data_IF_074648494239
#
_entry.id   IF_074648494239
#
_cell.length_a   1.000
_cell.length_b   1.000
_cell.length_c   1.000
_cell.angle_alpha   90.00
_cell.angle_beta   90.00
_cell.angle_gamma   90.00
#
_symmetry.space_group_name_H-M   'P 1'
#
loop_
_entity.id
_entity.type
_entity.pdbx_description
1 polymer ?
#
# COMPACT_ATOMS: atom_id res chain seq x y z
N UNK A 1 10.59 11.88 7.12
CA UNK A 1 11.97 11.60 6.29
C UNK A 1 12.01 10.93 5.08
N UNK A 2 11.14 9.58 4.91
CA UNK A 2 11.09 8.91 3.69
C UNK A 2 10.22 9.38 2.54
N UNK A 3 9.13 10.56 2.39
CA UNK A 3 8.84 11.32 1.45
C UNK A 3 9.65 12.38 0.99
N UNK A 4 10.40 13.13 2.00
CA UNK A 4 11.25 13.82 1.21
C UNK A 4 12.71 13.71 0.56
N UNK A 5 12.72 11.92 1.02
CA UNK A 5 13.60 11.29 0.02
C UNK A 5 13.88 10.67 -0.65
N UNK A 6 11.86 10.63 -1.02
CA UNK A 6 11.46 10.29 -2.73
C UNK A 6 11.70 11.30 -3.33
N UNK A 7 10.85 12.64 -2.80
CA UNK A 7 11.22 13.63 -3.82
C UNK A 7 12.48 14.16 -4.41
N UNK A 8 13.35 14.37 -3.18
CA UNK A 8 14.82 14.84 -3.39
C UNK A 8 15.21 13.75 -4.73
N UNK A 9 15.29 12.49 -4.52
CA UNK A 9 15.55 11.18 -5.48
C UNK A 9 14.96 11.62 -6.97
N UNK A 10 13.54 11.88 -6.73
CA UNK A 10 12.94 12.06 -8.14
C UNK A 10 13.58 13.35 -8.44
N UNK A 11 13.89 14.31 -8.21
CA UNK A 11 14.50 15.60 -8.77
C UNK A 11 15.39 15.24 -9.34
N UNK A 12 16.35 14.76 -8.34
CA UNK A 12 18.04 14.02 -8.78
C UNK A 12 17.93 13.55 -10.06
N UNK A 13 17.06 12.59 -10.84
CA UNK A 13 16.94 11.93 -11.68
C UNK A 13 16.25 12.72 -12.84
N UNK A 14 14.87 13.47 -12.42
CA UNK A 14 14.24 14.24 -13.95
C UNK A 14 14.66 16.06 -14.05
N UNK A 15 15.62 16.34 -13.24
CA UNK A 15 16.32 17.51 -13.89
C UNK A 15 17.24 17.51 -14.62
N UNK A 16 18.42 16.55 -14.36
CA UNK A 16 19.92 16.74 -15.26
C UNK A 16 19.41 16.56 -16.34
N UNK A 17 18.56 15.98 -17.63
CA UNK A 17 18.10 15.78 -18.77
C UNK A 17 17.69 17.69 -19.44
N UNK A 18 17.04 18.66 -18.24
CA UNK A 18 16.94 19.93 -18.69
C UNK A 18 18.07 20.46 -17.96
N UNK A 19 18.75 19.73 -17.73
CA UNK A 19 20.62 21.07 -17.29
C UNK A 19 21.96 20.17 -18.03
N UNK A 20 21.10 20.12 -19.54
CA UNK A 20 22.37 19.53 -20.47
C UNK A 20 22.93 18.06 -20.44
N UNK A 21 22.69 17.04 -19.32
CA UNK A 21 23.17 15.10 -19.02
C UNK A 21 22.13 14.90 -19.97
N UNK A 22 21.94 14.19 -20.98
CA UNK A 22 20.65 13.85 -21.78
C UNK A 22 19.94 14.64 -22.18
N UNK A 23 18.72 14.69 -23.09
CA UNK A 23 17.95 15.32 -23.44
C UNK A 23 16.21 14.40 -23.05
N UNK A 24 15.15 15.40 -23.22
CA UNK A 24 13.60 14.93 -23.59
C UNK A 24 13.53 15.21 -24.84
N UNK A 25 12.77 14.32 -25.63
CA UNK A 25 12.21 14.07 -26.97
C UNK A 25 11.25 13.47 -26.69
N UNK A 26 10.70 13.75 -28.11
CA UNK A 26 9.60 12.84 -28.51
C UNK A 26 9.17 11.58 -29.27
N UNK A 27 8.95 10.74 -28.31
CA UNK A 27 8.56 9.35 -28.65
C UNK A 27 8.59 9.12 -29.99
N UNK A 28 8.95 7.88 -30.77
CA UNK A 28 8.63 7.79 -31.93
C UNK A 28 7.02 8.34 -32.48
N UNK A 29 5.77 7.53 -31.82
CA UNK A 29 4.90 7.49 -32.09
C UNK A 29 4.47 8.72 -31.28
N UNK A 30 4.84 10.13 -31.34
CA UNK A 30 4.72 11.57 -31.89
C UNK A 30 3.79 12.00 -30.54
N UNK A 31 3.54 11.26 -29.69
CA UNK A 31 2.45 11.69 -28.99
C UNK A 31 2.51 11.79 -27.55
N UNK A 32 3.92 10.98 -26.81
CA UNK A 32 4.35 11.58 -25.48
C UNK A 32 6.26 11.91 -25.75
N UNK A 33 6.18 12.63 -24.54
CA UNK A 33 7.70 12.71 -23.89
C UNK A 33 8.27 11.89 -23.60
N UNK A 34 9.83 11.49 -23.52
CA UNK A 34 10.53 10.35 -22.88
C UNK A 34 12.06 10.92 -22.83
N UNK A 35 12.83 10.01 -22.07
CA UNK A 35 14.39 10.54 -22.34
C UNK A 35 15.28 10.01 -23.65
N UNK A 36 15.58 10.43 -24.34
CA UNK A 36 16.27 10.73 -25.21
C UNK A 36 17.16 9.90 -25.58
N UNK A 37 16.89 8.29 -25.19
CA UNK A 37 17.38 6.91 -26.00
C UNK A 37 17.55 6.36 -27.20
N UNK A 38 17.14 7.01 -28.12
CA UNK A 38 17.38 7.11 -29.05
C UNK A 38 18.67 7.65 -30.09
N UNK A 39 19.50 8.39 -29.29
CA UNK A 39 20.21 9.42 -29.31
C UNK A 39 22.00 8.72 -29.08
N UNK A 40 22.54 7.89 -29.97
CA UNK A 40 24.03 7.53 -30.17
C UNK A 40 24.86 8.86 -28.99
N UNK A 41 24.67 9.43 -28.79
CA UNK A 41 25.74 10.38 -27.83
C UNK A 41 25.82 9.51 -26.33
N UNK A 42 27.36 9.60 -25.81
CA UNK A 42 27.61 9.59 -24.99
C UNK A 42 26.81 9.85 -23.37
N UNK A 43 26.62 10.86 -23.25
CA UNK A 43 25.82 11.79 -22.46
C UNK A 43 24.59 11.15 -22.79
N UNK A 44 23.63 10.83 -23.63
CA UNK A 44 22.03 9.86 -23.56
C UNK A 44 22.31 8.73 -23.00
N UNK A 45 23.51 8.21 -23.22
CA UNK A 45 23.85 6.65 -22.95
C UNK A 45 23.85 6.35 -21.52
N UNK A 46 24.66 7.03 -21.34
CA UNK A 46 25.12 7.51 -19.54
C UNK A 46 24.13 7.58 -18.91
N UNK A 47 23.25 8.72 -18.93
CA UNK A 47 22.26 9.25 -19.07
C UNK A 47 21.00 7.96 -18.19
N UNK A 48 20.84 7.40 -19.39
CA UNK A 48 20.04 5.88 -19.66
C UNK A 48 20.50 4.62 -18.72
N UNK A 49 21.31 4.56 -18.80
CA UNK A 49 21.91 3.59 -18.19
C UNK A 49 22.09 3.55 -16.72
N UNK A 50 22.39 5.03 -16.44
CA UNK A 50 22.49 5.27 -14.56
C UNK A 50 21.59 5.30 -14.26
N UNK A 51 20.35 6.07 -15.09
CA UNK A 51 19.01 6.22 -14.12
C UNK A 51 18.37 4.64 -13.87
N UNK A 52 18.66 3.75 -15.08
CA UNK A 52 18.23 2.26 -14.91
C UNK A 52 18.32 1.36 -13.95
N UNK A 53 19.59 1.60 -13.98
CA UNK A 53 20.85 1.19 -12.78
C UNK A 53 19.83 1.61 -11.34
N UNK A 54 20.02 2.89 -10.91
CA UNK A 54 19.31 3.75 -9.26
C UNK A 54 17.51 3.66 -9.52
N UNK A 55 17.26 3.68 -10.55
CA UNK A 55 15.92 3.75 -10.28
C UNK A 55 14.93 2.41 -11.02
N UNK A 56 15.91 1.61 -11.14
CA UNK A 56 15.12 0.20 -11.56
C UNK A 56 15.72 -1.13 -10.85
N UNK A 57 16.68 -1.54 -11.34
CA UNK A 57 17.63 -2.30 -10.54
C UNK A 57 17.88 -1.97 -8.59
N UNK A 58 18.62 -0.84 -8.69
CA UNK A 58 19.10 -0.99 -6.94
C UNK A 58 17.25 -1.31 -6.39
N UNK A 59 16.44 0.03 -6.52
CA UNK A 59 14.97 -0.44 -5.92
C UNK A 59 14.37 -1.88 -5.68
N UNK A 60 14.35 -2.85 -7.32
CA UNK A 60 14.68 -4.03 -7.22
C UNK A 60 14.59 -4.82 -5.86
N UNK A 61 16.19 -4.74 -6.44
CA UNK A 61 17.12 -5.43 -5.14
C UNK A 61 16.91 -4.73 -3.82
N UNK A 62 16.62 -4.10 -3.38
CA UNK A 62 16.20 -3.83 -1.79
C UNK A 62 14.94 -4.05 -1.59
N UNK A 63 14.14 -4.04 -2.58
CA UNK A 63 12.61 -5.04 -2.13
C UNK A 63 12.96 -6.28 -2.03
N UNK A 64 13.70 -7.39 -2.89
CA UNK A 64 14.05 -8.25 -2.90
C UNK A 64 14.64 -8.97 -1.91
N UNK A 65 15.73 -8.32 -1.51
CA UNK A 65 16.55 -8.69 -0.04
C UNK A 65 16.15 -8.33 1.00
N UNK A 66 14.79 -7.02 1.17
CA UNK A 66 14.27 -6.95 2.34
C UNK A 66 13.18 -7.64 2.79
N UNK A 67 12.24 -8.07 1.17
CA UNK A 67 11.31 -9.11 1.28
C UNK A 67 11.73 -10.99 1.78
N UNK A 68 13.25 -11.00 0.91
CA UNK A 68 13.85 -12.25 1.55
C UNK A 68 14.08 -12.08 2.63
N UNK A 69 14.18 -11.06 3.45
CA UNK A 69 14.89 -11.62 4.85
C UNK A 69 13.55 -11.66 5.87
N UNK A 70 12.59 -10.91 5.42
CA UNK A 70 10.63 -10.89 6.26
C UNK A 70 10.79 -11.97 5.83
N UNK A 71 10.49 -12.75 4.77
CA UNK A 71 10.06 -14.60 3.98
C UNK A 71 10.68 -15.39 5.33
N UNK A 72 12.22 -15.13 5.26
CA UNK A 72 12.81 -16.25 6.48
C UNK A 72 12.95 -16.11 7.96
N UNK A 73 12.31 -14.42 8.00
CA UNK A 73 12.00 -14.83 9.55
C UNK A 73 10.03 -15.16 9.85
N UNK A 74 9.65 -14.57 9.25
CA UNK A 74 8.55 -15.33 8.65
C UNK A 74 7.96 -16.85 9.11
N UNK A 75 9.00 -17.76 8.11
CA UNK A 75 9.28 -18.84 8.12
C UNK A 75 10.11 -19.75 9.70
N UNK A 76 10.76 -18.81 10.25
CA UNK A 76 11.67 -19.46 11.70
C UNK A 76 10.24 -19.14 12.84
N UNK A 77 9.47 -17.78 12.52
CA UNK A 77 8.57 -17.94 13.29
C UNK A 77 7.38 -18.93 13.64
N UNK A 78 7.20 -19.24 12.14
CA UNK A 78 6.24 -20.21 11.70
C UNK A 78 6.43 -21.40 12.32
N UNK A 79 7.76 -21.90 12.23
CA UNK A 79 8.63 -23.07 12.75
C UNK A 79 8.84 -23.51 14.16
N UNK A 80 8.90 -22.17 14.70
CA UNK A 80 8.77 -22.10 16.42
C UNK A 80 7.50 -22.34 16.70
N UNK A 81 6.16 -21.86 16.13
CA UNK A 81 4.79 -21.62 16.30
C UNK A 81 4.39 -23.20 16.23
N UNK A 82 4.53 -23.31 15.32
CA UNK A 82 4.04 -25.08 14.92
C UNK A 82 4.76 -26.43 15.97
N UNK A 83 5.92 -25.76 16.94
CA UNK A 83 6.43 -26.51 17.80
C UNK A 83 5.88 -26.33 18.80
N UNK A 84 5.05 -25.40 18.91
CA UNK A 84 4.14 -24.73 20.22
C UNK A 84 2.90 -25.16 20.43
N UNK A 85 2.66 -25.54 19.09
CA UNK A 85 1.04 -26.03 18.90
C UNK A 85 0.12 -25.33 18.35
N UNK A 86 0.33 -23.64 18.50
CA UNK A 86 -0.35 -22.63 18.86
C UNK A 86 -0.80 -22.54 16.36
N UNK A 87 -1.81 -22.15 16.37
CA UNK A 87 -2.36 -22.60 15.63
C UNK A 87 -2.96 -21.37 14.70
N UNK A 88 -1.92 -19.75 14.79
CA UNK A 88 -1.96 -18.51 14.22
C UNK A 88 -1.48 -18.70 13.34
N UNK A 89 -2.24 -19.11 12.45
CA UNK A 89 -1.77 -18.99 10.24
C UNK A 89 -1.05 -17.02 10.55
N UNK A 90 0.51 -17.34 9.92
CA UNK A 90 1.14 -16.02 10.03
C UNK A 90 0.60 -15.05 8.69
N UNK A 91 0.84 -14.02 8.74
CA UNK A 91 0.11 -13.32 8.01
C UNK A 91 0.10 -12.82 6.29
N UNK A 92 0.02 -13.90 6.18
CA UNK A 92 0.13 -13.69 4.01
C UNK A 92 -0.80 -13.04 3.31
N UNK A 93 -1.41 -12.58 4.24
CA UNK A 93 -2.44 -11.84 3.24
C UNK A 93 -1.86 -9.95 3.03
N UNK A 94 -1.19 -9.37 3.99
CA UNK A 94 0.13 -8.26 3.68
C UNK A 94 1.13 -8.40 3.00
N UNK A 95 1.79 -9.83 3.09
CA UNK A 95 2.76 -10.22 2.72
C UNK A 95 2.23 -10.42 0.75
N UNK A 96 1.94 -11.19 0.58
CA UNK A 96 0.49 -11.30 -0.51
C UNK A 96 0.86 -10.06 -1.50
N UNK A 97 0.29 -8.96 -0.48
CA UNK A 97 0.15 -7.74 -1.51
C UNK A 97 1.04 -6.75 -2.10
N UNK A 98 1.94 -7.16 -0.78
CA UNK A 98 3.23 -6.78 -1.33
C UNK A 98 4.02 -7.02 -2.13
N UNK A 99 3.65 -8.42 -2.83
CA UNK A 99 3.96 -9.36 -3.68
C UNK A 99 3.86 -9.15 -5.09
N UNK A 100 2.55 -8.84 -5.23
CA UNK A 100 1.03 -8.63 -5.76
C UNK A 100 1.58 -6.42 -6.41
N UNK A 101 2.32 -5.70 -5.54
CA UNK A 101 2.40 -4.74 -5.67
C UNK A 101 3.93 -4.80 -6.65
N UNK A 102 4.90 -5.05 -6.08
CA UNK A 102 6.22 -6.02 -6.84
C UNK A 102 5.88 -6.58 -8.31
N UNK A 103 4.90 -7.44 -8.73
CA UNK A 103 5.03 -7.90 -10.09
C UNK A 103 4.12 -6.91 -10.63
N UNK A 104 3.18 -6.07 -9.99
CA UNK A 104 2.46 -4.95 -11.39
C UNK A 104 3.78 -3.99 -11.35
N UNK A 105 4.70 -3.63 -11.15
CA UNK A 105 6.22 -2.69 -10.62
C UNK A 105 6.37 -3.14 -11.70
N UNK A 106 6.76 -4.81 -11.96
CA UNK A 106 7.86 -5.42 -13.06
C UNK A 106 6.80 -5.13 -14.15
N UNK A 107 5.75 -6.02 -14.11
CA UNK A 107 4.75 -5.97 -15.63
C UNK A 107 4.38 -4.62 -16.25
N UNK A 108 4.59 -3.17 -15.63
CA UNK A 108 4.69 -1.85 -16.02
C UNK A 108 5.80 -1.23 -16.19
N UNK A 109 6.80 -1.81 -15.95
CA UNK A 109 8.39 -1.19 -16.29
C UNK A 109 9.08 -1.76 -16.71
N UNK A 110 9.16 -3.22 -17.00
CA UNK A 110 10.41 -3.86 -17.27
C UNK A 110 10.59 -3.86 -19.23
N UNK A 111 9.13 -3.93 -20.01
CA UNK A 111 9.22 -3.84 -21.02
C UNK A 111 9.68 -2.95 -21.37
N UNK A 112 9.80 -1.37 -20.66
CA UNK A 112 9.82 -0.38 -20.97
C UNK A 112 11.44 -0.05 -20.60
N UNK A 113 12.26 -0.59 -19.49
CA UNK A 113 13.39 -0.42 -19.24
C UNK A 113 14.12 -1.85 -20.22
N UNK A 114 13.80 -2.48 -20.66
CA UNK A 114 13.93 -3.35 -22.11
C UNK A 114 14.45 -3.02 -23.50
N UNK A 115 12.82 -2.53 -23.40
CA UNK A 115 12.98 -1.25 -24.84
C UNK A 115 14.13 -0.19 -24.84
N UNK A 116 14.80 0.32 -23.90
CA UNK A 116 15.29 1.67 -23.29
C UNK A 116 16.24 1.10 -23.58
N UNK A 117 16.98 -0.17 -22.96
CA UNK A 117 17.96 -0.43 -22.99
C UNK A 117 18.34 -1.22 -24.14
N UNK A 118 17.34 -1.54 -25.29
CA UNK A 118 17.60 -2.55 -26.63
C UNK A 118 18.20 -1.48 -27.42
N UNK A 119 17.31 -0.13 -27.39
CA UNK A 119 17.77 1.10 -28.30
C UNK A 119 18.73 1.77 -28.09
N UNK A 120 19.20 1.92 -26.64
CA UNK A 120 20.89 2.21 -26.28
C UNK A 120 21.40 1.62 -26.69
N UNK A 121 21.31 0.20 -26.61
CA UNK A 121 22.50 -0.79 -27.02
C UNK A 121 22.85 -0.61 -28.86
N UNK A 122 21.48 -0.53 -29.60
CA UNK A 122 21.95 -0.37 -30.92
C UNK A 122 20.93 0.99 -31.49
N UNK A 123 21.42 1.94 -31.35
CA UNK A 123 20.70 3.03 -31.94
C UNK A 123 20.25 3.61 -33.21
N UNK A 124 21.26 2.46 -34.18
CA UNK A 124 20.77 2.62 -35.40
C UNK A 124 19.66 1.63 -36.33
N UNK A 125 19.10 1.40 -35.03
CA UNK A 125 18.21 0.20 -35.23
C UNK A 125 16.80 1.03 -35.81
N UNK A 126 16.41 0.95 -36.72
CA UNK A 126 14.89 0.83 -37.80
C UNK A 126 13.86 -0.13 -36.83
N UNK A 127 12.95 1.08 -35.70
CA UNK A 127 11.86 -0.09 -35.44
C UNK A 127 10.61 1.03 -35.77
N UNK A 128 9.69 0.03 -35.79
CA UNK A 128 8.96 0.87 -36.01
C UNK A 128 7.85 1.62 -34.85
N UNK A 129 7.38 2.47 -34.72
CA UNK A 129 6.67 3.75 -33.88
C UNK A 129 5.66 2.15 -33.34
N UNK A 130 4.94 1.42 -33.56
CA UNK A 130 3.50 0.59 -32.69
C UNK A 130 4.88 -0.04 -31.55
N UNK A 131 6.02 -0.31 -32.04
CA UNK A 131 7.14 -0.93 -31.25
C UNK A 131 8.09 -0.39 -30.18
N UNK A 132 7.53 0.84 -29.95
CA UNK A 132 7.87 1.87 -29.02
C UNK A 132 6.75 2.13 -28.08
N UNK A 133 5.65 2.77 -28.64
CA UNK A 133 4.33 2.38 -28.42
C UNK A 133 3.99 1.80 -26.74
N UNK A 134 3.86 0.45 -27.22
CA UNK A 134 3.35 -0.63 -26.53
C UNK A 134 3.74 -0.95 -24.94
N UNK A 135 6.08 -0.42 -24.90
CA UNK A 135 6.14 -0.76 -23.48
C UNK A 135 5.88 0.77 -22.87
N UNK A 136 6.14 2.22 -23.43
CA UNK A 136 5.50 3.31 -23.26
C UNK A 136 4.17 3.30 -22.52
N UNK A 137 3.23 3.34 -23.03
CA UNK A 137 1.77 2.88 -22.75
C UNK A 137 1.69 1.90 -21.09
N UNK A 138 2.48 0.34 -21.02
CA UNK A 138 2.69 0.40 -20.15
C UNK A 138 2.86 0.56 -18.65
N UNK A 139 3.82 0.99 -19.41
CA UNK A 139 5.02 2.20 -18.01
C UNK A 139 4.08 3.01 -17.33
N UNK A 140 3.26 4.03 -18.29
CA UNK A 140 2.04 5.22 -18.37
C UNK A 140 1.09 4.76 -17.13
N UNK A 141 0.48 3.38 -17.80
CA UNK A 141 -0.20 2.75 -17.08
C UNK A 141 -0.53 1.94 -14.63
N UNK A 142 1.01 2.07 -14.96
CA UNK A 142 1.71 2.10 -13.54
C UNK A 142 1.23 2.55 -12.49
N UNK A 143 0.97 4.17 -12.57
CA UNK A 143 -0.10 4.67 -11.77
C UNK A 143 -1.62 4.41 -11.39
N UNK A 144 -2.25 3.60 -12.34
CA UNK A 144 -3.45 3.44 -11.65
C UNK A 144 -3.45 1.80 -11.14
N UNK A 145 -2.50 0.77 -11.58
CA UNK A 145 -2.73 -0.53 -10.52
C UNK A 145 -2.45 -0.01 -9.05
N UNK A 146 -1.18 1.00 -8.88
CA UNK A 146 -1.16 1.14 -7.21
C UNK A 146 -2.75 1.10 -6.47
N UNK A 147 -3.63 2.48 -6.59
CA UNK A 147 -4.92 2.46 -5.78
C UNK A 147 -5.50 0.70 -6.17
N UNK A 148 -5.79 0.70 -7.36
CA UNK A 148 -6.45 -0.86 -7.70
C UNK A 148 -6.14 -1.80 -6.59
N UNK A 149 -4.59 -1.93 -6.52
CA UNK A 149 -4.41 -3.19 -5.94
C UNK A 149 -4.63 -2.67 -4.20
N UNK A 150 -4.42 -1.14 -4.07
CA UNK A 150 -4.84 -1.11 -2.42
C UNK A 150 -6.70 -1.21 -1.86
N UNK A 151 -7.02 -0.67 -2.99
CA UNK A 151 -8.40 -1.49 -2.88
C UNK A 151 -9.44 -2.03 -2.65
N UNK A 152 -8.36 -3.54 -3.65
CA UNK A 152 -9.14 -4.72 -3.61
C UNK A 152 -8.05 -5.68 -2.92
N UNK A 153 -6.89 -5.32 -2.18
CA UNK A 153 -5.86 -5.86 -1.48
C UNK A 153 -5.92 -5.74 0.30
N UNK A 154 -5.96 -4.63 0.30
CA UNK A 154 -5.70 -4.06 1.62
C UNK A 154 -7.33 -3.81 2.07
N UNK A 155 -7.71 -5.05 3.30
CA UNK A 155 -9.15 -4.95 4.26
C UNK A 155 -9.03 -3.45 4.92
N UNK A 156 -8.08 -3.05 5.35
CA UNK A 156 -8.32 -1.81 6.23
C UNK A 156 -8.45 -0.12 5.62
N UNK A 157 -7.93 -0.45 4.58
CA UNK A 157 -7.89 0.62 3.33
C UNK A 157 -9.35 0.73 2.73
N UNK A 158 -9.98 -0.75 2.41
CA UNK A 158 -11.33 -0.63 1.59
C UNK A 158 -12.32 -0.28 2.67
N UNK A 159 -12.52 -0.86 4.09
CA UNK A 159 -13.03 -0.65 4.78
C UNK A 159 -13.45 0.98 5.04
N UNK A 160 -12.21 2.21 5.31
CA UNK A 160 -12.16 3.25 5.37
C UNK A 160 -12.71 4.05 4.03
N UNK A 161 -12.05 3.48 2.66
CA UNK A 161 -12.59 3.59 1.72
C UNK A 161 -14.22 3.67 1.70
N UNK A 162 -15.19 2.59 1.78
CA UNK A 162 -16.50 2.51 1.90
C UNK A 162 -17.42 3.16 2.84
N UNK A 163 -16.22 3.65 4.18
CA UNK A 163 -16.60 4.52 5.21
C UNK A 163 -16.68 5.87 5.01
N UNK A 164 -16.36 6.27 3.88
CA UNK A 164 -16.23 7.43 3.06
C UNK A 164 -17.04 8.04 1.99
N UNK A 165 -17.73 6.70 1.59
CA UNK A 165 -19.16 6.37 0.31
C UNK A 165 -20.18 6.25 0.96
N UNK A 166 -20.04 5.85 2.05
CA UNK A 166 -21.35 5.44 2.77
C UNK A 166 -21.11 6.13 4.41
N UNK A 167 -21.57 7.53 4.58
CA UNK A 167 -21.60 8.34 5.53
C UNK A 167 -22.43 7.76 6.64
N UNK A 168 -21.36 6.75 7.28
CA UNK A 168 -21.94 5.94 8.40
C UNK A 168 -21.28 6.32 9.64
N UNK A 169 -21.56 7.08 11.07
CA UNK A 169 -21.42 7.56 11.84
C UNK A 169 -20.80 6.37 12.82
N UNK A 170 -19.23 6.23 13.75
CA UNK A 170 -18.86 4.96 13.79
C UNK A 170 -19.37 4.72 15.13
N UNK A 171 -19.78 3.89 15.07
CA UNK A 171 -20.18 2.97 16.92
C UNK A 171 -18.89 2.15 16.76
N UNK A 172 -17.88 2.68 18.06
CA UNK A 172 -16.73 2.07 17.96
C UNK A 172 -16.51 0.81 18.82
N UNK A 173 -16.70 -0.43 17.85
CA UNK A 173 -16.45 -1.72 18.41
C UNK A 173 -15.18 -1.81 19.15
N UNK A 174 -15.43 -2.09 20.44
CA UNK A 174 -14.30 -2.31 21.50
C UNK A 174 -14.06 -3.40 21.12
N UNK A 175 -12.20 -4.00 21.10
CA UNK A 175 -12.01 -4.96 20.57
C UNK A 175 -11.26 -5.77 21.97
N UNK A 176 -12.61 -6.63 22.53
CA UNK A 176 -12.00 -7.00 23.39
C UNK A 176 -11.06 -8.21 23.80
N UNK A 177 -9.86 -8.27 23.62
CA UNK A 177 -8.75 -9.42 23.33
C UNK A 177 -8.93 -9.93 24.98
N UNK A 178 -9.51 -11.22 25.09
CA UNK A 178 -9.32 -11.72 26.34
C UNK A 178 -7.82 -12.30 26.78
N UNK A 179 -6.66 -11.52 27.31
CA UNK A 179 -5.86 -11.80 28.07
C UNK A 179 -5.42 -11.12 29.11
N UNK A 180 -6.41 -11.81 30.09
CA UNK A 180 -5.31 -11.46 31.62
C UNK A 180 -6.38 -11.86 32.67
N UNK A 181 -6.46 -13.55 32.19
CA UNK A 181 -6.75 -14.41 33.45
C UNK A 181 -5.55 -14.95 34.00
N UNK A 182 -5.01 -13.91 34.92
CA UNK A 182 -4.07 -14.30 36.19
C UNK A 182 -3.27 -13.63 36.63
N UNK A 183 -3.41 -12.92 38.27
CA UNK A 183 -2.69 -12.25 39.04
C UNK A 183 -3.79 -12.01 40.21
N UNK A 184 -3.66 -12.50 41.13
CA UNK A 184 -4.25 -12.37 42.64
C UNK A 184 -5.66 -12.68 42.85
N UNK A 185 -6.19 -13.69 42.91
CA UNK A 185 -6.91 -13.62 44.42
C UNK A 185 -6.81 -14.99 44.76
N UNK A 186 -6.15 -14.48 45.97
CA UNK A 186 -5.74 -15.85 46.71
C UNK A 186 -6.04 -14.47 48.40
N UNK A 187 -6.42 -15.23 49.46
CA UNK A 187 -6.36 -14.37 50.65
C UNK A 187 -6.84 -13.25 50.66
N UNK A 188 -8.38 -12.92 51.42
CA UNK A 188 -8.40 -13.43 52.51
C UNK A 188 -10.05 -13.88 52.95
N UNK A 189 -10.06 -15.05 53.75
CA UNK A 189 -11.01 -15.41 54.20
C UNK A 189 -11.18 -14.45 55.73
N UNK A 190 -12.52 -13.89 56.42
CA UNK A 190 -12.95 -13.94 57.35
C UNK A 190 -14.72 -13.23 57.13
N UNK A 191 -15.65 -13.87 57.87
CA UNK A 191 -16.51 -13.16 58.75
C UNK A 191 -18.18 -13.03 57.99
N UNK A 192 -18.89 -14.04 58.49
CA UNK A 192 -20.07 -13.22 58.96
C UNK A 192 -21.86 -13.33 57.79
N UNK A 193 -22.53 -14.14 59.05
CA UNK A 193 -24.02 -13.76 58.48
C UNK A 193 -24.61 -14.01 57.51
N UNK A 194 -25.81 -14.22 57.38
CA UNK A 194 -27.07 -14.48 56.80
C UNK A 194 -27.94 -13.78 56.95
N UNK A 195 -28.70 -13.93 55.95
CA UNK A 195 -30.05 -13.84 55.94
C UNK A 195 -30.77 -12.71 54.50
N UNK A 196 -32.34 -13.46 54.40
CA UNK A 196 -33.32 -12.92 53.64
C UNK A 196 -33.71 -12.02 52.42
N UNK A 197 -34.57 -12.59 51.78
CA UNK A 197 -35.67 -12.18 51.20
C UNK A 197 -35.88 -10.90 49.96
N UNK A 198 -36.95 -11.23 49.30
CA UNK A 198 -37.19 -10.11 48.42
C UNK A 198 -36.79 -9.32 47.26
N UNK A 199 -37.25 -8.64 46.66
CA UNK A 199 -38.20 -8.75 45.60
C UNK A 199 -38.67 -8.28 44.54
N UNK A 200 -39.28 -8.12 43.19
CA UNK A 200 -39.52 -7.53 42.33
C UNK A 200 -37.93 -6.38 41.69
N UNK A 201 -38.26 -5.52 40.78
CA UNK A 201 -39.37 -5.26 39.85
C UNK A 201 -38.68 -5.19 38.36
N UNK A 202 -39.11 -5.75 37.43
CA UNK A 202 -39.94 -5.51 36.29
C UNK A 202 -39.76 -4.09 35.43
N UNK A 203 -39.18 -4.31 34.33
CA UNK A 203 -39.67 -4.93 33.17
C UNK A 203 -39.33 -5.00 31.75
N UNK A 204 -40.11 -5.42 30.77
CA UNK A 204 -39.92 -5.41 29.19
C UNK A 204 -38.87 -4.65 28.64
N UNK A 205 -38.16 -4.76 27.75
CA UNK A 205 -37.74 -5.98 26.39
C UNK A 205 -39.26 -6.16 25.07
N UNK A 206 -38.28 -5.39 24.37
CA UNK A 206 -38.70 -6.05 22.65
C UNK A 206 -39.35 -4.72 21.76
N UNK A 207 -38.35 -4.85 20.16
CA UNK A 207 -39.03 -5.04 19.10
C UNK A 207 -39.49 -3.56 18.23
N UNK A 208 -38.80 -3.45 17.29
CA UNK A 208 -39.47 -3.55 16.16
C UNK A 208 -40.04 -2.38 15.17
N UNK A 209 -39.96 -1.84 14.21
CA UNK A 209 -39.39 -1.78 12.90
C UNK A 209 -39.51 -0.88 11.83
N UNK A 210 -38.43 -0.47 10.70
CA UNK A 210 -39.00 0.34 9.46
C UNK A 210 -40.23 0.93 9.16
N UNK A 211 -40.53 2.11 8.50
CA UNK A 211 -39.26 1.77 6.92
C UNK A 211 -40.08 3.73 7.36
N UNK A 212 -39.28 4.64 6.24
CA UNK A 212 -37.94 4.82 5.59
C UNK A 212 -37.44 6.26 5.22
N UNK A 213 -36.76 6.94 4.37
CA UNK A 213 -37.03 8.01 3.09
C UNK A 213 -36.36 9.32 3.91
N UNK A 214 -35.29 9.64 3.83
CA UNK A 214 -34.23 10.49 3.00
C UNK A 214 -34.49 12.11 3.12
N UNK A 215 -34.47 12.87 3.75
CA UNK A 215 -33.47 13.94 2.97
C UNK A 215 -32.28 14.60 3.59
N UNK A 216 -31.74 15.90 3.20
CA UNK A 216 -31.12 16.89 3.60
C UNK A 216 -29.39 16.36 3.71
N UNK A 217 -28.67 16.36 2.86
CA UNK A 217 -26.87 16.73 2.77
C UNK A 217 -26.71 17.95 2.81
N UNK A 218 -26.78 18.98 3.94
CA UNK A 218 -26.56 20.53 3.53
C UNK A 218 -26.30 20.15 5.59
N UNK A 219 -25.71 20.69 5.94
CA UNK A 219 -25.54 21.96 6.65
C UNK A 219 -23.35 22.25 7.00
N UNK A 220 -23.20 23.07 6.52
CA UNK A 220 -21.76 23.57 6.74
C UNK A 220 -21.03 24.14 7.89
N UNK A 221 -20.99 23.22 8.76
CA UNK A 221 -20.85 23.99 10.57
C UNK A 221 -19.46 23.00 10.89
N UNK A 222 -18.62 24.25 10.79
CA UNK A 222 -17.05 23.59 11.27
C UNK A 222 -17.44 23.79 13.08
N UNK A 223 -16.58 23.19 14.13
CA UNK A 223 -16.63 22.70 15.59
C UNK A 223 -15.29 21.39 15.55
N UNK A 224 -14.46 21.55 16.79
CA UNK A 224 -12.95 21.04 16.95
C UNK A 224 -12.48 20.08 16.50
N UNK A 225 -11.50 19.61 16.12
CA UNK A 225 -10.64 18.54 15.60
C UNK A 225 -10.15 17.86 16.30
N UNK A 226 -10.88 16.87 17.41
CA UNK A 226 -9.76 16.13 18.08
C UNK A 226 -9.00 15.09 17.65
N UNK A 227 -7.55 15.44 17.08
CA UNK A 227 -6.84 14.48 16.59
C UNK A 227 -6.40 13.33 16.66
N UNK A 228 -7.33 12.41 17.65
CA UNK A 228 -6.99 11.20 18.46
C UNK A 228 -7.77 9.60 17.41
N UNK A 229 -8.20 10.32 16.41
CA UNK A 229 -8.93 9.23 15.70
C UNK A 229 -8.64 8.83 13.98
N UNK A 230 -7.48 9.58 13.52
CA UNK A 230 -6.89 9.46 12.01
C UNK A 230 -6.76 8.31 12.02
N UNK A 231 -7.29 7.09 10.98
CA UNK A 231 -6.42 6.13 10.49
C UNK A 231 -5.33 6.09 10.01
N UNK A 232 -4.35 5.24 10.46
CA UNK A 232 -3.19 5.44 10.16
C UNK A 232 -2.82 5.20 8.59
N UNK A 233 -2.12 6.50 8.10
CA UNK A 233 -1.79 6.56 6.59
C UNK A 233 -0.43 5.69 7.12
#
# INVERSE_FOLDING_TARGET
MGILFVWVFSFVWTIPPTMGWSSYTTSKIGTTCEPNWYSGKIEDHTYIITFLMTCFVLPLLLIFVSYGKLMRKLRKVSDTQSRLGSTRKPEKEVTRMVVIMILAFLICWTPYAAFSILVTAHPTIELDPRLSAIPAFFAKTASMYNPIIYVFMNKQFRRCLLQMFHCNEIEPKESNNQTSERVVLNRTNHGGEMQAIAAHITSNNSNRKTEDEQSSCNSFAQLPISENKICPM
#
